data_IF_388530694800
#
_entry.id   IF_388530694800
#
_cell.length_a   1.000
_cell.length_b   1.000
_cell.length_c   1.000
_cell.angle_alpha   90.00
_cell.angle_beta   90.00
_cell.angle_gamma   90.00
#
_symmetry.space_group_name_H-M   'P 1'
#
loop_
_entity.id
_entity.type
_entity.pdbx_description
1 polymer ?
#
# COMPACT_ATOMS: atom_id res chain seq x y z
N UNK A 1 0.48 4.83 1.29
CA UNK A 1 0.51 5.72 0.43
C UNK A 1 0.49 6.04 -0.97
N UNK A 2 0.49 6.66 -2.15
CA UNK A 2 0.57 6.35 -3.92
C UNK A 2 2.23 6.10 -3.99
N UNK A 3 3.44 6.63 -3.57
CA UNK A 3 4.77 6.43 -3.59
C UNK A 3 5.53 5.43 -3.41
N UNK A 4 5.95 5.01 -4.24
CA UNK A 4 7.00 3.71 -4.41
C UNK A 4 8.00 3.81 -3.91
N UNK A 5 8.74 4.57 -3.96
CA UNK A 5 9.96 5.30 -3.64
C UNK A 5 10.33 6.27 -2.36
N UNK A 6 9.36 6.54 -1.77
CA UNK A 6 8.83 6.88 -0.50
C UNK A 6 7.84 6.43 0.43
N UNK A 7 6.51 6.34 0.05
CA UNK A 7 5.58 5.66 1.44
C UNK A 7 6.23 4.31 1.37
N UNK A 8 6.12 3.89 0.00
CA UNK A 8 6.24 1.82 0.34
C UNK A 8 7.96 1.81 1.06
N UNK A 9 8.54 2.17 0.19
CA UNK A 9 10.24 1.81 0.39
C UNK A 9 10.32 2.31 2.06
N UNK A 10 9.92 3.95 2.07
CA UNK A 10 10.25 3.61 3.35
C UNK A 10 9.46 3.29 4.55
N UNK A 11 8.02 2.97 4.27
CA UNK A 11 7.78 1.82 5.46
C UNK A 11 8.04 0.30 5.35
N UNK A 12 8.55 -0.02 4.16
CA UNK A 12 9.24 -1.32 4.21
C UNK A 12 10.39 -1.17 5.01
N UNK A 13 11.83 -0.18 4.10
CA UNK A 13 12.99 -0.36 4.96
C UNK A 13 13.00 -0.40 6.70
N UNK A 14 11.50 0.90 7.48
CA UNK A 14 11.27 1.05 8.86
C UNK A 14 10.99 -0.23 9.52
N UNK A 15 10.43 -1.20 8.28
CA UNK A 15 9.93 -2.59 9.04
C UNK A 15 8.37 -2.28 9.75
N UNK A 16 7.32 -2.12 8.82
CA UNK A 16 6.14 -1.47 9.19
C UNK A 16 5.17 -2.21 7.71
N UNK A 17 3.72 -2.12 8.21
CA UNK A 17 3.31 -2.62 6.99
C UNK A 17 2.93 -1.38 6.15
N UNK A 18 2.92 -1.67 4.83
CA UNK A 18 2.81 -0.55 3.93
C UNK A 18 1.18 -1.28 3.21
N UNK A 19 0.58 -0.19 2.83
CA UNK A 19 -0.87 -0.08 1.89
C UNK A 19 -0.51 0.91 0.73
N UNK A 20 -0.20 0.44 -0.52
CA UNK A 20 0.08 1.21 -1.53
C UNK A 20 -1.37 1.49 -2.38
N UNK A 21 -1.79 2.91 -2.43
CA UNK A 21 -2.77 3.36 -3.17
C UNK A 21 -3.10 3.33 -4.41
N UNK A 22 -3.49 2.48 -5.60
CA UNK A 22 -3.40 2.87 -7.25
C UNK A 22 -4.79 2.76 -7.82
N UNK A 23 -5.38 3.75 -7.53
CA UNK A 23 -7.01 4.49 -8.17
C UNK A 23 -6.88 4.34 -9.80
N UNK A 24 -5.80 4.35 -10.65
CA UNK A 24 -5.59 3.48 -11.45
C UNK A 24 -5.19 2.40 -12.07
N UNK A 25 -5.31 1.78 -13.22
CA UNK A 25 -4.34 0.69 -13.35
C UNK A 25 -2.80 0.94 -13.31
N UNK A 26 -2.17 0.50 -12.48
CA UNK A 26 -1.06 0.81 -12.80
C UNK A 26 -0.20 -0.64 -12.69
N UNK A 27 0.99 -0.50 -13.19
CA UNK A 27 1.71 -1.76 -13.18
C UNK A 27 2.13 -2.04 -11.96
N UNK A 28 2.02 -3.77 -11.72
CA UNK A 28 2.77 -4.53 -10.73
C UNK A 28 3.97 -3.58 -10.91
N UNK A 29 4.67 -4.04 -8.86
CA UNK A 29 5.53 -3.76 -8.03
C UNK A 29 6.58 -5.21 -7.96
N UNK A 30 7.70 -4.77 -7.94
CA UNK A 30 8.69 -6.13 -6.94
C UNK A 30 9.26 -5.92 -5.65
N UNK A 31 8.41 -4.47 -4.93
CA UNK A 31 8.39 -4.47 -3.50
C UNK A 31 7.19 -5.38 -2.79
N UNK A 32 7.50 -6.11 -2.31
CA UNK A 32 6.89 -6.83 -1.04
C UNK A 32 5.74 -5.77 -0.02
N UNK A 33 5.07 -5.17 -1.07
CA UNK A 33 3.81 -4.08 -0.54
C UNK A 33 2.75 -5.35 0.65
N UNK A 34 2.46 -4.58 1.97
CA UNK A 34 1.32 -5.57 2.32
C UNK A 34 0.51 -5.34 1.84
N UNK A 35 -0.17 -4.48 1.68
CA UNK A 35 -1.63 -4.36 0.93
C UNK A 35 -2.22 -3.02 -0.05
N UNK A 36 -2.57 -3.31 -1.28
CA UNK A 36 -2.97 -2.72 -2.51
C UNK A 36 -4.32 -2.46 -2.51
N UNK A 37 -4.50 -1.06 -2.61
CA UNK A 37 -6.28 -0.40 -2.35
C UNK A 37 -6.26 0.08 -3.69
N UNK A 38 -7.46 0.14 -4.62
CA UNK A 38 -7.97 1.01 -5.39
C UNK A 38 -8.35 2.65 -4.79
N UNK A 39 -9.27 2.23 -4.13
CA UNK A 39 -9.88 3.44 -3.45
C UNK A 39 -9.85 3.67 -1.91
N UNK A 40 -9.43 4.46 -1.42
CA UNK A 40 -9.65 4.50 -0.01
C UNK A 40 -10.37 4.10 0.62
N UNK A 41 -11.82 3.77 0.21
CA UNK A 41 -13.03 2.74 1.13
C UNK A 41 -12.72 1.16 0.90
N UNK A 42 -12.01 1.02 1.49
CA UNK A 42 -11.12 -0.08 1.14
C UNK A 42 -10.27 -0.09 2.31
N UNK A 43 -9.84 0.54 2.75
CA UNK A 43 -8.97 0.53 4.10
C UNK A 43 -9.52 0.47 5.19
N UNK A 44 -10.63 0.41 5.37
CA UNK A 44 -11.54 0.86 6.88
C UNK A 44 -11.13 -0.51 7.56
N UNK A 45 -11.89 -2.03 6.55
CA UNK A 45 -11.56 -3.42 6.93
C UNK A 45 -10.53 -4.01 7.25
N UNK A 46 -9.28 -3.50 6.15
CA UNK A 46 -8.21 -3.58 6.46
C UNK A 46 -7.20 -3.50 7.97
N UNK A 47 -7.69 -2.42 8.41
CA UNK A 47 -7.29 -1.30 9.76
C UNK A 47 -8.00 -2.12 10.95
N UNK A 48 -9.44 -2.45 10.70
CA UNK A 48 -10.48 -3.26 11.74
C UNK A 48 -9.91 -4.27 12.25
N UNK A 49 -9.22 -5.41 11.05
CA UNK A 49 -9.19 -6.80 11.16
C UNK A 49 -9.79 -7.53 10.83
N UNK A 50 -10.72 -7.15 9.80
CA UNK A 50 -11.57 -8.38 9.62
C UNK A 50 -11.30 -9.55 8.78
#
# INVERSE_FOLDING_TARGET
GDSLSSDIAGGINYGIDTCWYTPSSVPDTELPVTYRVTSLAEIPPIVEGA
#
